data_IF_000827244233
#
_entry.id   IF_000827244233
#
_cell.length_a   1.000
_cell.length_b   1.000
_cell.length_c   1.000
_cell.angle_alpha   90.00
_cell.angle_beta   90.00
_cell.angle_gamma   90.00
#
_symmetry.space_group_name_H-M   'P 1'
#
loop_
_entity.id
_entity.type
_entity.pdbx_description
1 polymer ?
#
# COMPACT_ATOMS: atom_id res chain seq x y z
N UNK A 1 -37.62 11.18 -18.77
CA UNK A 1 -37.06 9.82 -18.51
C UNK A 1 -36.43 9.50 -17.52
N UNK A 2 -37.02 8.73 -16.22
CA UNK A 2 -36.04 8.65 -14.87
C UNK A 2 -34.91 7.74 -15.01
N UNK A 3 -33.78 7.56 -14.76
CA UNK A 3 -33.09 7.21 -14.64
C UNK A 3 -32.62 5.82 -13.54
N UNK A 4 -33.15 4.82 -13.97
CA UNK A 4 -33.31 3.81 -13.15
C UNK A 4 -32.10 3.24 -12.91
N UNK A 5 -30.83 3.91 -12.12
CA UNK A 5 -29.63 3.34 -12.02
C UNK A 5 -29.20 3.33 -10.62
N UNK A 6 -29.56 2.14 -10.00
CA UNK A 6 -29.21 1.92 -8.75
C UNK A 6 -29.45 0.26 -8.10
N UNK A 7 -28.83 -0.03 -9.18
CA UNK A 7 -29.01 -2.15 -8.89
C UNK A 7 -27.92 -2.72 -9.02
N UNK A 8 -26.47 -3.06 -8.45
CA UNK A 8 -25.80 -3.68 -9.07
C UNK A 8 -24.75 -3.88 -8.24
N UNK A 9 -24.32 -3.80 -6.79
CA UNK A 9 -23.27 -3.69 -6.06
C UNK A 9 -22.45 -3.54 -4.73
N UNK A 10 -24.38 -4.29 -4.07
CA UNK A 10 -23.96 -4.88 -2.87
C UNK A 10 -23.29 -6.29 -2.64
N UNK A 11 -21.57 -5.94 -2.53
CA UNK A 11 -20.74 -7.01 -2.07
C UNK A 11 -21.69 -7.87 -0.61
N UNK A 12 -21.77 -9.27 -1.23
CA UNK A 12 -22.41 -10.44 -0.58
C UNK A 12 -21.08 -10.00 1.06
N UNK A 13 -22.76 -10.08 1.92
CA UNK A 13 -21.88 -9.55 3.47
C UNK A 13 -21.23 -10.96 4.00
N UNK A 14 -20.19 -11.22 4.27
CA UNK A 14 -19.46 -12.39 4.50
C UNK A 14 -18.30 -13.09 3.32
N UNK A 15 -18.69 -12.44 1.93
CA UNK A 15 -17.63 -12.88 0.89
C UNK A 15 -16.30 -13.02 1.18
N UNK A 16 -15.94 -11.84 2.00
CA UNK A 16 -14.50 -12.25 2.24
C UNK A 16 -14.28 -12.29 3.86
N UNK A 17 -13.90 -13.81 3.92
CA UNK A 17 -13.46 -13.87 5.92
C UNK A 17 -12.15 -12.95 5.98
N UNK A 18 -12.19 -13.23 7.65
CA UNK A 18 -11.09 -12.41 7.95
C UNK A 18 -9.51 -12.19 7.55
N UNK A 19 -9.62 -13.78 7.33
CA UNK A 19 -8.19 -14.06 6.84
C UNK A 19 -8.12 -13.74 5.52
N UNK A 20 -8.75 -13.74 4.82
CA UNK A 20 -8.76 -13.02 3.27
C UNK A 20 -8.30 -11.94 3.79
N UNK A 21 -9.02 -11.12 4.44
CA UNK A 21 -8.88 -9.44 4.40
C UNK A 21 -7.43 -9.39 5.31
N UNK A 22 -6.98 -10.11 6.01
CA UNK A 22 -5.39 -10.12 6.55
C UNK A 22 -4.53 -10.49 5.24
N UNK A 23 -4.82 -11.21 4.85
CA UNK A 23 -3.54 -11.88 3.58
C UNK A 23 -3.56 -10.83 2.40
N UNK A 24 -4.53 -10.29 2.44
CA UNK A 24 -4.83 -8.89 1.23
C UNK A 24 -3.91 -7.92 1.69
N UNK A 25 -4.16 -7.61 2.94
CA UNK A 25 -3.62 -6.38 3.36
C UNK A 25 -1.93 -6.30 3.64
N UNK A 26 -1.52 -7.64 4.18
CA UNK A 26 -0.34 -8.29 4.21
C UNK A 26 0.23 -8.03 3.26
N UNK A 27 -0.14 -8.75 1.82
CA UNK A 27 0.13 -8.86 0.53
C UNK A 27 0.14 -7.37 -0.43
N UNK A 28 -1.09 -5.92 0.05
CA UNK A 28 -0.47 -4.59 -0.10
C UNK A 28 0.49 -4.03 0.62
N UNK A 29 0.94 -4.42 1.45
CA UNK A 29 2.20 -4.09 2.31
C UNK A 29 3.29 -4.53 1.96
N UNK A 30 3.56 -5.69 0.51
CA UNK A 30 4.81 -6.09 0.18
C UNK A 30 5.85 -6.35 1.19
N UNK A 31 6.08 -7.25 1.52
CA UNK A 31 7.01 -7.26 2.68
C UNK A 31 8.32 -7.47 2.65
N UNK A 32 8.50 -7.87 1.18
CA UNK A 32 9.89 -8.42 0.20
C UNK A 32 10.06 -6.95 -0.21
N UNK A 33 9.36 -6.11 -0.66
CA UNK A 33 9.64 -5.06 -1.23
C UNK A 33 10.09 -3.66 0.11
N UNK A 34 9.67 -3.87 0.78
CA UNK A 34 9.84 -2.98 2.25
C UNK A 34 11.52 -3.37 2.75
N UNK A 35 11.48 -4.98 2.96
CA UNK A 35 13.13 -5.59 3.71
C UNK A 35 14.56 -5.33 2.44
N UNK A 36 13.82 -6.02 0.89
CA UNK A 36 15.19 -5.43 0.46
C UNK A 36 15.07 -3.78 -0.17
N UNK A 37 14.14 -3.48 -0.38
CA UNK A 37 14.26 -1.76 -1.08
C UNK A 37 14.39 -0.76 0.18
N UNK A 38 13.42 -0.52 0.87
CA UNK A 38 13.21 0.51 1.79
C UNK A 38 13.88 0.20 3.12
N UNK A 39 14.60 -0.69 3.80
CA UNK A 39 14.65 -1.13 4.76
C UNK A 39 16.28 -0.62 5.01
N UNK A 40 17.50 -1.41 4.40
CA UNK A 40 18.56 -0.69 3.52
C UNK A 40 18.69 0.31 3.52
N UNK A 41 18.01 1.59 2.94
CA UNK A 41 17.97 2.16 2.13
C UNK A 41 18.06 3.50 3.72
N UNK A 42 16.39 2.97 4.64
CA UNK A 42 16.99 3.84 6.00
C UNK A 42 17.95 3.24 6.64
N UNK A 43 18.62 2.21 6.78
CA UNK A 43 20.01 1.89 7.39
C UNK A 43 20.93 2.67 7.08
N UNK A 44 21.34 3.12 5.52
CA UNK A 44 22.22 3.73 5.20
C UNK A 44 22.31 5.26 4.79
N UNK A 45 21.04 5.75 4.73
CA UNK A 45 20.79 7.17 4.89
C UNK A 45 19.50 8.12 5.96
N UNK A 46 19.20 6.65 6.56
CA UNK A 46 18.39 7.74 8.00
C UNK A 46 19.28 7.51 9.39
N UNK A 47 18.76 7.03 9.97
CA UNK A 47 19.01 7.03 11.67
C UNK A 47 20.15 5.98 11.80
N UNK A 48 20.83 4.88 11.02
CA UNK A 48 21.18 3.99 11.20
C UNK A 48 21.09 3.08 12.31
N UNK A 49 21.84 2.67 12.96
CA UNK A 49 20.98 1.97 14.49
C UNK A 49 20.19 2.31 15.14
N UNK A 50 19.45 3.82 14.59
CA UNK A 50 18.16 4.33 15.81
C UNK A 50 16.90 3.69 14.64
N UNK A 51 17.25 2.96 13.58
CA UNK A 51 16.25 2.06 12.62
C UNK A 51 15.04 1.45 13.43
N UNK A 52 15.65 0.31 14.27
CA UNK A 52 14.96 -0.62 14.89
C UNK A 52 13.98 0.21 15.82
N UNK A 53 14.65 1.19 16.87
CA UNK A 53 13.83 1.12 17.72
C UNK A 53 12.76 2.68 16.85
N UNK A 54 12.72 3.43 15.85
CA UNK A 54 11.68 3.82 14.74
C UNK A 54 10.86 3.27 14.34
N UNK A 55 11.26 1.47 14.09
CA UNK A 55 10.03 0.30 13.44
C UNK A 55 9.27 0.00 15.27
N UNK A 56 9.69 -0.13 15.65
CA UNK A 56 8.95 0.19 17.32
C UNK A 56 8.19 0.53 17.62
N UNK A 57 8.55 2.09 17.44
CA UNK A 57 7.96 3.24 18.00
C UNK A 57 6.65 3.80 16.96
N UNK A 58 6.79 3.41 15.68
CA UNK A 58 5.99 3.70 14.95
C UNK A 58 4.98 2.35 15.04
N UNK A 59 5.28 1.37 14.94
CA UNK A 59 4.46 0.45 15.37
C UNK A 59 3.35 0.36 16.45
N UNK A 60 4.02 0.70 18.14
CA UNK A 60 3.31 1.39 19.07
C UNK A 60 1.89 2.27 18.62
N UNK A 61 2.57 2.91 17.72
CA UNK A 61 1.56 4.37 17.10
C UNK A 61 0.37 4.11 16.27
N UNK A 62 0.65 3.40 15.54
CA UNK A 62 -0.12 1.85 14.63
C UNK A 62 -1.11 0.74 15.49
N UNK A 63 -0.53 0.38 16.28
CA UNK A 63 -1.75 0.00 17.04
C UNK A 63 -2.60 1.02 18.17
N UNK A 64 -1.93 2.04 18.42
CA UNK A 64 -2.76 2.95 19.40
C UNK A 64 -3.89 3.55 18.13
N UNK A 65 -3.49 3.69 16.60
CA UNK A 65 -4.63 4.43 16.00
C UNK A 65 -5.76 3.04 15.70
N UNK A 66 -4.98 1.61 15.77
CA UNK A 66 -5.69 0.52 14.63
C UNK A 66 -6.76 0.41 16.42
N UNK A 67 -6.91 0.80 17.27
CA UNK A 67 -7.51 0.33 18.75
C UNK A 67 -8.77 1.59 18.32
N UNK A 68 -8.15 2.52 18.50
CA UNK A 68 -8.87 3.82 18.28
C UNK A 68 -10.14 4.10 16.67
N UNK A 69 -9.60 3.67 16.19
CA UNK A 69 -10.30 3.28 14.46
C UNK A 69 -11.12 2.42 14.61
N UNK A 70 -10.58 0.76 15.74
CA UNK A 70 -11.71 -0.06 15.36
C UNK A 70 -12.74 -0.29 16.27
N UNK A 71 -12.44 0.54 17.76
CA UNK A 71 -13.45 1.12 18.29
C UNK A 71 -14.87 2.16 17.81
N UNK A 72 -14.18 3.33 16.55
CA UNK A 72 -14.89 3.86 15.90
C UNK A 72 -15.97 3.23 14.80
N UNK A 73 -15.05 2.60 14.15
CA UNK A 73 -15.80 1.59 13.19
C UNK A 73 -16.61 1.01 13.26
N UNK A 74 -17.05 0.13 14.66
CA UNK A 74 -17.82 -0.45 15.37
C UNK A 74 -19.36 0.18 15.52
N UNK A 75 -19.08 1.71 15.36
CA UNK A 75 -20.43 2.36 15.75
C UNK A 75 -20.79 3.36 14.68
N UNK A 76 -19.63 2.96 13.58
CA UNK A 76 -20.11 4.48 12.30
C UNK A 76 -20.34 2.94 10.90
N UNK A 77 -21.33 2.74 10.54
CA UNK A 77 -21.97 1.53 9.60
C UNK A 77 -21.11 1.64 8.16
N UNK A 78 -20.37 0.92 7.70
CA UNK A 78 -19.98 1.14 6.56
C UNK A 78 -18.63 2.20 5.62
N UNK A 79 -18.46 3.27 6.63
CA UNK A 79 -17.71 4.12 5.97
C UNK A 79 -16.41 3.63 5.48
N UNK A 80 -16.25 3.94 3.95
CA UNK A 80 -15.18 3.16 3.50
C UNK A 80 -14.27 4.42 3.30
N UNK A 81 -14.26 5.71 4.02
CA UNK A 81 -13.72 6.53 3.70
C UNK A 81 -12.55 7.33 5.26
N UNK A 82 -11.74 7.73 5.62
CA UNK A 82 -11.68 8.76 7.16
C UNK A 82 -12.41 9.38 7.27
N UNK A 83 -12.90 10.42 6.09
CA UNK A 83 -13.47 11.99 6.41
C UNK A 83 -15.17 11.72 7.03
N UNK A 84 -15.74 10.58 7.44
CA UNK A 84 -17.05 10.45 8.18
C UNK A 84 -16.26 10.54 9.34
N UNK A 85 -15.40 9.48 9.67
CA UNK A 85 -15.06 9.62 11.26
C UNK A 85 -14.26 10.93 11.59
N UNK A 86 -13.22 11.58 10.86
CA UNK A 86 -12.83 12.95 11.57
C UNK A 86 -14.24 13.63 11.54
N UNK A 87 -15.35 14.00 10.61
CA UNK A 87 -16.47 14.67 10.69
C UNK A 87 -17.10 14.76 11.44
N UNK A 88 -17.22 13.60 12.18
CA UNK A 88 -18.16 13.01 13.57
C UNK A 88 -17.64 13.76 14.33
N UNK A 89 -15.95 13.27 14.36
CA UNK A 89 -15.63 13.38 16.17
C UNK A 89 -14.90 15.19 16.03
N UNK A 90 -14.62 15.57 14.89
CA UNK A 90 -13.94 17.19 15.10
C UNK A 90 -14.68 18.43 14.35
N UNK A 91 -15.42 17.82 13.25
CA UNK A 91 -15.98 18.91 12.78
C UNK A 91 -15.91 18.35 11.12
N UNK A 92 -16.92 19.46 9.85
CA UNK A 92 -17.00 18.95 8.81
C UNK A 92 -15.34 19.62 8.20
N UNK A 93 -15.16 20.70 8.93
CA UNK A 93 -14.23 21.70 8.50
C UNK A 93 -12.53 20.53 9.04
N UNK A 94 -12.52 20.17 9.90
CA UNK A 94 -11.06 19.20 10.00
C UNK A 94 -11.25 18.04 9.27
N UNK A 95 -12.68 17.47 9.24
CA UNK A 95 -12.89 16.42 8.01
C UNK A 95 -12.38 16.24 6.51
N UNK A 96 -12.15 17.67 5.95
CA UNK A 96 -11.93 18.10 4.60
C UNK A 96 -10.75 18.50 4.34
N UNK A 97 -9.67 18.51 5.89
CA UNK A 97 -8.28 18.98 5.50
C UNK A 97 -7.39 17.76 5.48
N UNK A 98 -8.05 16.79 6.72
CA UNK A 98 -7.78 15.24 6.56
C UNK A 98 -7.61 14.55 5.85
N UNK A 99 -8.92 14.90 4.34
CA UNK A 99 -9.07 14.31 3.26
C UNK A 99 -8.03 14.60 2.30
N UNK A 100 -7.92 16.24 2.27
CA UNK A 100 -6.41 16.41 1.69
C UNK A 100 -5.35 16.36 1.80
N UNK A 101 -5.02 16.21 3.36
CA UNK A 101 -3.69 15.54 3.78
C UNK A 101 -3.79 14.22 3.87
N UNK A 102 -4.97 13.06 3.40
CA UNK A 102 -4.72 11.75 2.88
C UNK A 102 -4.71 11.57 1.71
N UNK A 103 -4.63 12.60 0.49
CA UNK A 103 -4.69 12.41 -0.36
C UNK A 103 -2.90 13.28 -0.89
N UNK A 104 -2.71 13.98 -0.33
CA UNK A 104 -1.15 14.60 -0.11
C UNK A 104 -0.18 13.30 0.57
N UNK A 105 -0.85 12.75 1.50
CA UNK A 105 0.09 11.34 1.67
C UNK A 105 0.04 10.13 0.78
N UNK A 106 -0.95 9.92 -0.18
CA UNK A 106 -1.10 8.45 -0.34
C UNK A 106 -0.17 9.03 -2.03
N UNK A 107 -0.44 10.10 -2.79
CA UNK A 107 0.61 10.45 -3.51
C UNK A 107 1.81 10.48 -3.39
N UNK A 108 2.55 11.12 -1.72
CA UNK A 108 3.65 11.08 -1.88
C UNK A 108 4.31 9.69 -1.61
N UNK A 109 3.52 8.67 -1.04
CA UNK A 109 4.00 7.42 -1.34
C UNK A 109 3.61 6.44 -2.51
N UNK A 110 3.28 6.80 -3.26
CA UNK A 110 3.05 6.58 -4.90
C UNK A 110 4.23 7.49 -5.16
N UNK A 111 4.73 8.37 -5.15
CA UNK A 111 6.21 8.96 -5.81
C UNK A 111 7.59 8.42 -5.00
N UNK A 112 7.43 7.87 -3.78
CA UNK A 112 8.82 7.27 -3.05
C UNK A 112 8.55 6.33 -3.80
N UNK A 113 7.15 5.03 -4.20
CA UNK A 113 7.21 4.01 -4.72
C UNK A 113 8.16 4.20 -6.10
N UNK A 114 7.50 4.78 -6.51
CA UNK A 114 7.81 5.00 -8.11
C UNK A 114 9.28 5.45 -8.15
N UNK A 115 9.97 6.36 -7.61
CA UNK A 115 11.51 6.50 -7.31
C UNK A 115 12.46 5.29 -6.97
N UNK A 116 11.84 4.81 -5.80
CA UNK A 116 12.67 3.60 -5.19
C UNK A 116 12.65 2.74 -6.63
N UNK A 117 11.55 2.53 -7.44
CA UNK A 117 11.78 1.07 -8.14
C UNK A 117 12.59 1.75 -9.29
N UNK A 118 12.49 3.48 -9.78
CA UNK A 118 13.41 3.41 -10.93
C UNK A 118 14.72 3.66 -10.83
N UNK A 119 15.11 4.00 -9.14
CA UNK A 119 16.61 3.73 -8.96
C UNK A 119 17.26 2.53 -9.17
N UNK A 120 16.66 1.38 -8.74
CA UNK A 120 16.98 0.04 -8.38
C UNK A 120 16.97 -0.85 -9.53
N UNK A 121 15.99 -0.34 -11.00
CA UNK A 121 16.10 -0.80 -11.97
C UNK A 121 16.83 -0.81 -13.28
N UNK A 122 17.15 1.16 -13.10
CA UNK A 122 18.14 2.09 -13.41
C UNK A 122 19.39 0.92 -13.34
N UNK A 123 19.89 0.98 -11.67
CA UNK A 123 20.61 0.23 -11.54
C UNK A 123 21.21 -1.26 -11.90
N UNK A 124 20.17 -2.49 -11.40
CA UNK A 124 20.18 -3.50 -12.64
C UNK A 124 20.23 -3.49 -13.98
N UNK A 125 19.54 -2.81 -14.69
CA UNK A 125 19.94 -2.90 -16.28
C UNK A 125 21.53 -2.23 -16.59
N UNK A 126 21.57 -1.07 -15.99
CA UNK A 126 23.10 -0.92 -15.89
C UNK A 126 24.39 -2.03 -15.60
N UNK A 127 23.82 -2.88 -14.46
CA UNK A 127 24.69 -4.05 -14.20
C UNK A 127 24.67 -4.89 -15.48
N UNK A 128 23.64 -5.33 -16.02
CA UNK A 128 22.96 -6.69 -16.92
C UNK A 128 23.78 -6.13 -18.26
N UNK A 129 23.31 -5.00 -18.83
CA UNK A 129 23.66 -4.46 -20.00
C UNK A 129 24.86 -3.89 -20.18
N UNK A 130 25.19 -3.14 -19.06
CA UNK A 130 26.66 -1.36 -19.10
C UNK A 130 25.69 -0.18 -19.86
N UNK A 131 24.51 0.02 -19.94
CA UNK A 131 23.91 0.93 -20.65
C UNK A 131 23.42 1.62 -19.49
N UNK A 132 23.24 2.86 -19.28
CA UNK A 132 22.98 3.98 -18.60
C UNK A 132 22.01 4.67 -18.86
N UNK A 133 20.77 3.60 -17.89
CA UNK A 133 19.61 4.10 -18.25
C UNK A 133 19.31 5.26 -17.89
N UNK A 134 18.97 6.66 -17.78
CA UNK A 134 18.12 7.55 -16.64
C UNK A 134 17.24 7.29 -15.73
N UNK A 135 17.34 7.30 -14.52
CA UNK A 135 15.95 6.60 -13.58
C UNK A 135 14.69 7.50 -13.95
N UNK A 136 14.71 8.81 -14.04
CA UNK A 136 13.13 9.46 -14.52
C UNK A 136 12.64 8.75 -15.89
N UNK A 137 13.37 7.94 -16.40
CA UNK A 137 12.65 7.29 -18.10
C UNK A 137 12.30 5.27 -16.95
N UNK A 138 13.14 5.08 -16.74
CA UNK A 138 12.41 3.76 -15.69
C UNK A 138 11.52 3.94 -14.56
N UNK A 139 11.13 5.24 -14.06
CA UNK A 139 10.08 6.08 -13.41
C UNK A 139 8.68 5.98 -14.54
N UNK A 140 9.13 6.34 -15.73
CA UNK A 140 7.83 6.89 -16.78
C UNK A 140 7.85 5.50 -17.43
N UNK A 141 8.11 4.30 -17.19
CA UNK A 141 8.15 3.23 -17.68
C UNK A 141 7.17 2.68 -16.92
N UNK A 142 7.91 2.50 -15.52
CA UNK A 142 6.40 1.79 -14.65
C UNK A 142 5.42 2.12 -14.81
N UNK A 143 5.27 4.09 -14.92
CA UNK A 143 4.26 4.90 -14.43
C UNK A 143 2.92 4.09 -16.18
N UNK A 144 3.61 4.06 -17.11
CA UNK A 144 3.12 3.09 -18.14
C UNK A 144 2.21 2.28 -18.25
N UNK A 145 2.85 1.35 -17.32
CA UNK A 145 2.97 -0.24 -17.40
C UNK A 145 2.13 -0.65 -15.86
N UNK A 146 2.20 0.18 -15.09
CA UNK A 146 0.83 0.50 -14.06
C UNK A 146 -0.59 1.38 -14.51
N UNK A 147 -0.30 2.13 -15.20
CA UNK A 147 -1.43 2.60 -16.19
C UNK A 147 -2.36 1.72 -17.00
N UNK A 148 -1.59 1.04 -17.25
CA UNK A 148 -1.85 -0.37 -18.12
C UNK A 148 -2.84 -1.25 -18.13
N UNK A 149 -2.16 -1.62 -16.89
CA UNK A 149 -2.62 -2.81 -15.84
C UNK A 149 -3.99 -2.53 -15.56
N UNK A 150 -3.73 -1.04 -14.64
CA UNK A 150 -4.75 -0.65 -14.33
C UNK A 150 -6.17 -0.68 -14.79
N UNK A 151 -5.83 -0.53 -16.01
CA UNK A 151 -6.96 0.01 -17.20
C UNK A 151 -8.05 -1.96 -17.46
N UNK A 152 -7.13 -2.97 -17.31
CA UNK A 152 -7.15 -4.18 -17.02
C UNK A 152 -7.84 -4.37 -15.68
N UNK A 153 -9.53 -5.19 -15.51
CA UNK A 153 -10.12 -5.33 -14.40
C UNK A 153 -9.41 -5.36 -13.15
N UNK A 154 -9.97 -4.65 -12.12
CA UNK A 154 -9.30 -4.55 -10.49
C UNK A 154 -9.48 -5.79 -10.18
N UNK A 155 -10.07 -6.75 -10.55
CA UNK A 155 -10.38 -8.07 -10.12
C UNK A 155 -8.76 -8.57 -10.15
N UNK A 156 -8.19 -8.82 -11.20
CA UNK A 156 -6.98 -9.32 -12.29
C UNK A 156 -6.01 -8.56 -11.26
N UNK A 157 -5.65 -7.50 -10.87
CA UNK A 157 -4.78 -6.56 -9.96
C UNK A 157 -5.15 -7.21 -8.47
N UNK A 158 -6.22 -7.44 -8.09
CA UNK A 158 -6.25 -8.21 -6.44
C UNK A 158 -6.01 -9.48 -6.51
N UNK A 159 -6.28 -10.42 -7.68
CA UNK A 159 -5.67 -12.29 -7.96
C UNK A 159 -4.24 -12.40 -8.11
N UNK A 160 -3.37 -11.20 -8.44
CA UNK A 160 -1.78 -10.94 -9.18
C UNK A 160 -1.71 -10.47 -7.63
N UNK A 161 -1.94 -9.39 -7.19
CA UNK A 161 -1.53 -9.39 -5.77
C UNK A 161 -1.23 -10.44 -4.34
N UNK A 162 -2.41 -11.25 -4.29
CA UNK A 162 -2.79 -12.74 -3.78
C UNK A 162 -1.59 -13.57 -4.51
N UNK A 163 -1.43 -13.83 -5.52
CA UNK A 163 -0.83 -14.70 -6.14
C UNK A 163 1.04 -14.35 -5.76
N UNK A 164 1.55 -13.02 -5.70
CA UNK A 164 2.51 -12.42 -5.26
C UNK A 164 3.09 -12.68 -3.65
N UNK A 165 1.98 -13.00 -3.07
CA UNK A 165 1.85 -13.16 -1.20
C UNK A 165 2.09 -14.58 -1.58
N UNK A 166 1.40 -15.33 -2.06
CA UNK A 166 1.87 -17.17 -1.81
C UNK A 166 3.35 -17.56 -2.42
N UNK A 167 3.41 -16.62 -3.41
CA UNK A 167 5.19 -16.71 -3.92
C UNK A 167 6.32 -16.26 -2.53
N UNK A 168 5.78 -15.25 -1.61
CA UNK A 168 6.76 -14.24 -0.98
C UNK A 168 6.73 -15.64 0.05
N UNK A 169 5.31 -15.95 0.74
CA UNK A 169 5.30 -17.12 1.63
C UNK A 169 6.14 -18.24 0.98
N UNK A 170 6.06 -18.52 0.01
CA UNK A 170 6.58 -19.85 -0.47
C UNK A 170 7.95 -19.54 -0.49
N UNK A 171 8.46 -18.33 -0.55
CA UNK A 171 10.28 -18.01 -0.67
C UNK A 171 10.72 -18.18 0.85
N UNK A 172 9.77 -17.56 1.81
CA UNK A 172 10.30 -17.37 3.17
C UNK A 172 10.22 -18.69 3.93
N UNK A 173 9.35 -19.33 3.87
CA UNK A 173 9.09 -20.75 4.38
C UNK A 173 10.15 -21.76 3.66
N UNK A 174 10.56 -21.78 2.31
CA UNK A 174 11.24 -22.41 1.52
C UNK A 174 12.90 -21.95 1.98
N UNK A 175 12.68 -20.84 3.04
CA UNK A 175 14.16 -20.11 3.23
C UNK A 175 14.23 -20.60 4.92
N UNK A 176 13.34 -21.03 5.40
CA UNK A 176 12.79 -21.24 6.85
C UNK A 176 12.81 -23.07 6.97
N UNK A 177 12.62 -23.60 6.03
CA UNK A 177 13.30 -25.36 5.92
C UNK A 177 14.30 -25.37 5.13
N UNK A 178 15.32 -26.11 5.99
CA UNK A 178 16.41 -26.59 6.00
C UNK A 178 17.61 -25.11 6.14
#
# INVERSE_FOLDING_TARGET
MPMDEQAGGQLRRGALGVWHIVFFVVAAAAPLAVVVGVTPYAFAYGNGSGVPLTFILVGALYLLFAVGFTAMSSHMGNAVSFYPYIASGLGKRAGVGASFAALASYVAVELMAMGLFGIYFSQSMHSLTGIHIPWLVSCLFLNLVVWATGRRNIEVSGRVLGVFMLCEVARILHRSGV
#
